data_IF_857674406481
#
_entry.id   IF_857674406481
#
_cell.length_a   1.000
_cell.length_b   1.000
_cell.length_c   1.000
_cell.angle_alpha   90.00
_cell.angle_beta   90.00
_cell.angle_gamma   90.00
#
_symmetry.space_group_name_H-M   'P 1'
#
loop_
_entity.id
_entity.type
_entity.pdbx_description
1 polymer ?
#
# COMPACT_ATOMS: atom_id res chain seq x y z
N UNK A 1 3.08 5.46 5.16
CA UNK A 1 4.18 4.34 5.60
C UNK A 1 3.75 3.87 6.50
N UNK A 2 3.66 2.62 6.75
CA UNK A 2 3.36 1.59 7.94
C UNK A 2 4.77 2.06 8.60
N UNK A 3 4.55 1.96 10.31
CA UNK A 3 5.07 2.21 11.11
C UNK A 3 4.84 2.01 12.44
N UNK A 4 5.26 1.74 13.80
CA UNK A 4 5.05 1.52 15.15
C UNK A 4 5.50 2.60 15.88
N UNK A 5 4.88 3.65 15.64
CA UNK A 5 5.10 5.42 16.40
C UNK A 5 5.71 6.15 15.68
N UNK A 6 5.81 7.60 16.23
CA UNK A 6 6.75 8.63 15.54
C UNK A 6 7.57 8.07 15.15
N UNK A 7 8.66 8.54 13.66
CA UNK A 7 9.68 8.41 13.62
C UNK A 7 10.04 6.34 13.85
N UNK A 8 9.80 6.13 13.21
CA UNK A 8 9.71 4.68 12.99
C UNK A 8 9.08 3.86 11.59
N UNK A 9 9.36 4.91 10.58
CA UNK A 9 9.03 4.81 9.10
C UNK A 9 10.52 3.61 8.95
N UNK A 10 10.12 2.60 8.56
CA UNK A 10 10.70 1.44 7.50
C UNK A 10 10.66 1.49 6.21
N UNK A 11 10.74 0.11 5.57
CA UNK A 11 10.37 -0.01 3.98
C UNK A 11 8.58 0.05 4.07
N UNK A 12 8.21 -0.51 4.86
CA UNK A 12 6.83 -1.07 4.79
C UNK A 12 5.71 0.54 4.25
N UNK A 13 5.07 -0.24 3.59
CA UNK A 13 3.92 0.75 3.12
C UNK A 13 2.56 0.13 2.92
N UNK A 14 1.78 0.81 2.68
CA UNK A 14 0.40 0.46 2.58
C UNK A 14 -0.27 0.92 1.08
N UNK A 15 -1.60 0.64 0.57
CA UNK A 15 -2.58 1.45 0.25
C UNK A 15 -3.78 1.38 0.46
N UNK A 16 -4.20 2.96 0.56
CA UNK A 16 -5.44 2.94 0.99
C UNK A 16 -6.87 2.41 -0.60
N UNK A 17 -7.75 1.55 0.16
CA UNK A 17 -8.78 1.01 -1.02
C UNK A 17 -10.38 2.27 -0.48
N UNK A 18 -9.96 2.91 0.38
CA UNK A 18 -11.16 3.76 1.07
C UNK A 18 -10.61 5.14 1.50
N UNK A 19 -11.52 6.26 1.49
CA UNK A 19 -10.60 6.95 2.53
C UNK A 19 -10.50 6.50 3.92
N UNK A 20 -9.67 7.39 4.33
CA UNK A 20 -9.36 6.30 6.32
C UNK A 20 -8.61 8.03 6.86
N UNK A 21 -9.06 8.64 7.28
CA UNK A 21 -8.78 9.89 7.65
C UNK A 21 -8.30 9.91 9.30
N UNK A 22 -8.60 8.36 9.55
CA UNK A 22 -8.22 8.30 11.42
C UNK A 22 -6.59 7.84 11.18
N UNK A 23 -5.80 8.21 10.00
CA UNK A 23 -4.89 7.74 9.50
C UNK A 23 -3.98 8.97 9.28
N UNK A 24 -4.46 10.34 8.90
CA UNK A 24 -3.85 11.45 9.10
C UNK A 24 -3.22 11.99 9.99
N UNK A 25 -1.72 12.40 10.01
CA UNK A 25 -1.01 12.85 10.94
C UNK A 25 -0.14 11.77 11.65
N UNK A 26 -0.71 10.45 11.64
CA UNK A 26 0.00 9.02 12.33
C UNK A 26 1.12 8.53 11.35
N UNK A 27 -0.02 8.30 9.76
CA UNK A 27 1.22 7.77 8.95
C UNK A 27 1.61 8.80 7.55
N UNK A 28 3.17 8.51 6.98
CA UNK A 28 3.64 10.05 6.42
C UNK A 28 2.53 9.15 4.54
N UNK A 29 2.21 10.43 4.17
CA UNK A 29 1.97 9.75 2.81
C UNK A 29 2.65 10.16 2.19
N UNK A 30 3.03 9.60 1.09
CA UNK A 30 4.34 9.86 0.44
C UNK A 30 4.21 9.34 -1.39
N UNK A 31 2.77 9.31 -1.71
CA UNK A 31 2.50 9.21 -3.37
C UNK A 31 0.66 8.95 -3.64
N UNK A 32 0.45 8.75 -4.57
CA UNK A 32 -0.76 7.97 -5.00
C UNK A 32 -1.13 6.62 -6.05
N UNK A 33 -1.62 6.09 -6.21
CA UNK A 33 -1.75 5.12 -7.25
C UNK A 33 -2.49 6.36 -8.52
N UNK A 34 -1.49 7.01 -9.40
CA UNK A 34 -1.89 7.28 -10.75
C UNK A 34 -2.48 6.89 -11.50
N UNK A 35 -1.99 5.37 -11.77
CA UNK A 35 -2.43 4.53 -12.71
C UNK A 35 -2.80 3.15 -12.44
N UNK A 36 -4.00 2.22 -12.62
CA UNK A 36 -4.15 1.03 -12.44
C UNK A 36 -4.44 0.79 -11.01
N UNK A 37 -5.56 1.46 -10.29
CA UNK A 37 -6.40 1.61 -9.39
C UNK A 37 -7.00 0.02 -9.03
N UNK A 38 -8.00 0.21 -10.47
CA UNK A 38 -9.11 -1.25 -10.58
C UNK A 38 -7.71 -2.67 -10.16
N UNK A 39 -6.78 -2.93 -10.46
CA UNK A 39 -5.65 -4.03 -10.37
C UNK A 39 -5.74 -3.97 -8.78
N UNK A 40 -5.46 -2.90 -8.05
CA UNK A 40 -4.97 -2.59 -6.75
C UNK A 40 -6.07 -2.85 -5.56
N UNK A 41 -7.83 -2.67 -6.43
CA UNK A 41 -9.12 -3.14 -5.81
C UNK A 41 -9.07 -4.27 -6.02
N UNK A 42 -8.62 -5.22 -6.87
CA UNK A 42 -9.10 -6.84 -7.09
C UNK A 42 -7.81 -7.41 -5.91
N UNK A 43 -6.89 -6.80 -5.94
CA UNK A 43 -5.98 -7.57 -4.87
C UNK A 43 -6.15 -6.97 -3.34
N UNK A 44 -7.02 -6.31 -3.54
CA UNK A 44 -7.55 -5.94 -1.88
C UNK A 44 -9.20 -7.01 -1.80
N UNK A 45 -9.75 -7.94 -2.38
CA UNK A 45 -10.42 -8.85 -3.06
C UNK A 45 -10.15 -10.30 -2.92
N UNK A 46 -8.83 -10.35 -2.65
CA UNK A 46 -8.05 -12.06 -2.82
C UNK A 46 -8.48 -12.84 -1.30
N UNK A 47 -8.96 -13.87 -1.44
CA UNK A 47 -9.03 -14.49 -0.36
C UNK A 47 -7.75 -14.44 0.71
N UNK A 48 -8.10 -14.32 2.10
CA UNK A 48 -7.04 -14.00 2.88
C UNK A 48 -7.54 -15.19 3.98
N UNK A 49 -6.11 -15.63 4.65
CA UNK A 49 -6.14 -16.83 6.18
C UNK A 49 -6.66 -15.62 7.49
N UNK A 50 -6.74 -16.30 8.32
CA UNK A 50 -7.30 -15.71 9.63
C UNK A 50 -6.63 -14.58 10.38
N UNK A 51 -5.27 -14.54 9.82
CA UNK A 51 -4.50 -13.13 10.10
C UNK A 51 -4.16 -12.14 9.04
N UNK A 52 -5.10 -11.90 8.46
CA UNK A 52 -5.14 -11.09 7.40
C UNK A 52 -4.31 -11.27 5.70
N UNK A 53 -3.74 -12.22 5.87
CA UNK A 53 -2.99 -12.54 4.87
C UNK A 53 -2.83 -13.37 3.50
N UNK A 54 -2.72 -13.05 2.64
CA UNK A 54 -3.31 -13.60 1.09
C UNK A 54 -3.04 -14.89 1.57
N UNK A 55 -3.89 -16.11 0.79
CA UNK A 55 -4.09 -17.45 0.33
C UNK A 55 -3.36 -17.73 -0.39
N UNK A 56 -3.62 -17.15 -1.23
CA UNK A 56 -2.26 -17.02 -2.79
C UNK A 56 -1.60 -15.82 -2.58
N UNK A 57 0.19 -15.71 -2.80
CA UNK A 57 0.68 -15.28 -2.63
C UNK A 57 0.87 -13.92 -3.54
N UNK A 58 0.63 -12.88 -3.51
CA UNK A 58 0.79 -11.57 -4.04
C UNK A 58 2.24 -11.26 -4.22
N UNK A 59 2.94 -11.17 -4.28
CA UNK A 59 4.83 -10.72 -4.77
C UNK A 59 4.72 -9.38 -5.59
N UNK A 60 5.64 -8.25 -5.44
CA UNK A 60 6.35 -7.34 -6.34
C UNK A 60 7.13 -8.01 -6.87
N UNK A 61 7.38 -8.84 -8.08
CA UNK A 61 8.45 -8.90 -9.19
C UNK A 61 9.39 -7.99 -9.44
N UNK A 62 9.74 -7.00 -9.59
CA UNK A 62 10.50 -5.91 -10.00
C UNK A 62 9.49 -5.14 -10.02
N UNK A 63 10.38 -3.19 -10.14
CA UNK A 63 9.95 -2.18 -9.67
C UNK A 63 10.61 -1.12 -10.45
N UNK A 64 10.55 -0.03 -11.41
CA UNK A 64 11.02 0.66 -11.80
C UNK A 64 10.92 2.12 -11.54
N UNK A 65 11.66 2.74 -11.06
CA UNK A 65 11.54 4.10 -10.44
C UNK A 65 11.30 4.85 -12.44
N UNK A 66 10.04 5.93 -12.75
CA UNK A 66 9.71 6.29 -13.42
C UNK A 66 10.56 7.90 -13.21
N UNK A 67 11.41 8.33 -14.06
CA UNK A 67 12.13 9.59 -14.27
C UNK A 67 11.56 10.19 -15.05
N UNK A 68 10.69 9.89 -16.03
CA UNK A 68 9.95 11.07 -17.01
C UNK A 68 8.44 11.12 -16.16
N UNK A 69 8.20 11.82 -15.51
CA UNK A 69 7.08 12.35 -14.93
C UNK A 69 7.29 13.71 -14.66
N UNK A 70 7.47 14.31 -15.95
CA UNK A 70 6.70 15.54 -16.73
C UNK A 70 5.79 15.20 -18.20
#
# INVERSE_FOLDING_TARGET
MANAGPHTNGSQFFITLAPTQWLDGKHTIFGRVARGMKIVQKMGMVETDNNDKPTTPLKIVKAYPKTDIL
#
